data_IF_002146557430
#
_entry.id   IF_002146557430
#
_cell.length_a   1.000
_cell.length_b   1.000
_cell.length_c   1.000
_cell.angle_alpha   90.00
_cell.angle_beta   90.00
_cell.angle_gamma   90.00
#
_symmetry.space_group_name_H-M   'P 1'
#
loop_
_entity.id
_entity.type
_entity.pdbx_description
1 polymer ?
#
# COMPACT_ATOMS: atom_id res chain seq x y z
N UNK A 1 -0.79 -1.71 14.92
CA UNK A 1 -1.16 -0.29 14.13
C UNK A 1 -2.75 -0.18 14.36
N UNK A 2 -3.26 1.47 14.53
CA UNK A 2 -4.76 1.91 15.37
C UNK A 2 -5.93 0.90 14.46
N UNK A 3 -5.51 0.63 13.01
CA UNK A 3 -7.19 -0.17 12.54
C UNK A 3 -6.81 -1.70 12.83
N UNK A 4 -5.84 -2.33 13.27
CA UNK A 4 -5.51 -3.54 13.67
C UNK A 4 -6.17 -3.75 15.09
N UNK A 5 -6.02 -2.69 16.12
CA UNK A 5 -6.75 -2.57 17.21
C UNK A 5 -8.22 -2.27 16.92
N UNK A 6 -8.96 -1.64 16.30
CA UNK A 6 -10.15 -1.31 15.42
C UNK A 6 -10.89 -3.07 15.57
N UNK A 7 -9.63 -4.14 14.24
CA UNK A 7 -10.18 -5.24 13.78
C UNK A 7 -10.41 -6.28 15.37
N UNK A 8 -9.48 -6.18 16.14
CA UNK A 8 -9.56 -7.04 16.94
C UNK A 8 -11.00 -7.07 18.18
N UNK A 9 -11.15 -5.53 18.08
CA UNK A 9 -12.45 -5.04 18.65
C UNK A 9 -13.50 -5.60 18.38
N UNK A 10 -14.06 -5.45 16.97
CA UNK A 10 -15.32 -5.93 16.19
C UNK A 10 -14.51 -7.15 15.47
N UNK A 11 -13.76 -7.71 15.60
CA UNK A 11 -13.55 -9.36 15.36
C UNK A 11 -14.67 -9.19 13.12
N UNK A 12 -14.92 -10.48 13.07
CA UNK A 12 -16.18 -10.40 12.08
C UNK A 12 -16.69 -9.38 12.03
N UNK A 13 -17.70 -8.64 12.80
CA UNK A 13 -18.70 -7.96 12.46
C UNK A 13 -17.62 -6.24 11.72
N UNK A 14 -16.22 -6.37 11.03
CA UNK A 14 -15.98 -5.56 10.33
C UNK A 14 -14.68 -6.34 8.91
N UNK A 15 -15.62 -5.94 7.87
CA UNK A 15 -14.62 -6.42 7.10
C UNK A 15 -14.06 -5.10 6.46
N UNK A 16 -12.64 -5.46 6.29
CA UNK A 16 -11.26 -3.98 5.51
C UNK A 16 -11.11 -4.62 4.51
N UNK A 17 -11.38 -4.03 3.31
CA UNK A 17 -10.41 -4.51 1.64
C UNK A 17 -9.66 -3.01 2.08
N UNK A 18 -8.15 -3.32 1.93
CA UNK A 18 -7.50 -2.57 1.69
C UNK A 18 -7.11 -2.73 0.19
N UNK A 19 -6.93 -1.00 0.12
CA UNK A 19 -6.78 -0.90 -1.75
C UNK A 19 -5.38 -0.12 -2.23
N UNK A 20 -4.66 -0.02 -3.12
CA UNK A 20 -4.38 1.10 -3.09
C UNK A 20 -3.68 2.36 -3.31
N UNK A 21 -2.79 3.28 -2.90
CA UNK A 21 -3.11 4.65 -3.06
C UNK A 21 -1.53 5.21 -3.64
N UNK A 22 -1.23 5.69 -4.39
CA UNK A 22 0.07 6.35 -4.66
C UNK A 22 0.26 7.51 -4.10
N UNK A 23 0.72 8.23 -2.91
CA UNK A 23 1.34 9.90 -2.78
C UNK A 23 1.96 10.26 -3.77
N UNK A 24 3.07 9.37 -4.45
CA UNK A 24 4.38 9.94 -5.16
C UNK A 24 3.37 10.06 -7.00
N UNK A 25 2.59 9.52 -7.10
CA UNK A 25 2.20 9.65 -8.26
C UNK A 25 0.77 10.76 -8.03
N UNK A 26 0.19 10.95 -6.91
CA UNK A 26 -0.74 12.05 -6.54
C UNK A 26 0.64 13.15 -6.37
N UNK A 27 1.02 13.60 -5.94
CA UNK A 27 1.79 14.19 -5.83
C UNK A 27 3.07 14.94 -7.16
N UNK A 28 3.37 13.90 -7.93
CA UNK A 28 3.65 14.13 -9.16
C UNK A 28 2.43 15.06 -10.07
N UNK A 29 1.77 14.15 -10.12
CA UNK A 29 -0.02 14.99 -10.97
C UNK A 29 -0.17 16.21 -10.57
N UNK A 30 0.00 16.66 -8.70
CA UNK A 30 -0.57 18.05 -8.74
C UNK A 30 0.63 18.99 -8.80
N UNK A 31 2.01 18.55 -8.81
CA UNK A 31 2.87 19.18 -9.63
C UNK A 31 3.01 19.38 -10.76
N UNK A 32 2.71 18.78 -11.94
CA UNK A 32 2.38 18.85 -13.18
C UNK A 32 1.13 19.77 -13.32
N UNK A 33 -0.05 19.94 -12.54
CA UNK A 33 -0.91 20.71 -12.59
C UNK A 33 -0.80 22.17 -12.44
N UNK A 34 -0.11 21.89 -11.39
CA UNK A 34 0.17 23.69 -10.52
C UNK A 34 1.94 24.52 -11.60
N UNK A 35 2.18 23.55 -12.54
CA UNK A 35 3.35 23.98 -13.46
C UNK A 35 3.13 24.40 -14.88
N UNK A 36 1.46 23.92 -14.81
CA UNK A 36 0.70 23.61 -16.32
C UNK A 36 1.37 23.08 -17.23
N UNK A 37 2.01 21.66 -17.26
CA UNK A 37 2.62 20.68 -17.94
C UNK A 37 1.89 19.55 -17.96
N UNK A 38 2.49 18.85 -18.98
CA UNK A 38 1.54 17.47 -19.31
C UNK A 38 2.55 16.37 -19.42
N UNK A 39 2.16 15.38 -18.98
CA UNK A 39 3.35 13.89 -19.04
C UNK A 39 2.10 13.10 -18.48
N UNK A 40 1.80 11.74 -19.09
CA UNK A 40 1.83 10.68 -19.13
C UNK A 40 2.20 9.79 -17.88
N UNK A 41 3.22 9.92 -16.92
CA UNK A 41 3.85 9.41 -16.39
C UNK A 41 3.16 8.49 -15.25
N UNK A 42 3.14 7.66 -14.77
CA UNK A 42 2.66 6.63 -13.73
C UNK A 42 4.23 5.95 -13.41
N UNK A 43 4.09 6.22 -12.14
CA UNK A 43 4.91 5.52 -11.11
C UNK A 43 4.91 3.67 -11.25
N UNK A 44 3.76 3.01 -11.69
CA UNK A 44 3.47 1.78 -11.19
C UNK A 44 3.53 0.96 -12.95
N UNK A 45 3.98 2.41 -14.01
CA UNK A 45 4.83 2.02 -15.80
C UNK A 45 6.04 1.84 -15.66
N UNK A 46 6.53 2.14 -14.27
CA UNK A 46 8.54 1.82 -14.29
C UNK A 46 9.04 0.95 -14.97
N UNK A 47 9.69 0.45 -15.25
CA UNK A 47 10.43 -0.34 -15.76
C UNK A 47 10.76 -1.37 -14.53
N UNK A 48 11.43 -0.07 -13.76
CA UNK A 48 12.12 -0.72 -12.60
C UNK A 48 11.31 -0.35 -11.20
N UNK A 49 10.81 -0.82 -9.74
CA UNK A 49 10.18 -0.64 -8.84
C UNK A 49 11.31 0.28 -7.95
N UNK A 50 12.26 -0.46 -8.01
CA UNK A 50 12.79 0.25 -7.14
C UNK A 50 13.13 1.44 -7.27
N UNK A 51 12.94 2.08 -8.33
CA UNK A 51 12.76 3.94 -8.03
C UNK A 51 11.70 4.46 -7.48
N UNK A 52 10.27 3.94 -7.31
CA UNK A 52 9.54 4.45 -6.83
C UNK A 52 9.80 4.40 -5.35
N UNK A 53 9.55 5.08 -4.48
CA UNK A 53 9.22 5.25 -3.15
C UNK A 53 8.93 4.27 -2.21
N UNK A 54 7.85 3.70 -2.85
CA UNK A 54 7.02 2.29 -2.13
C UNK A 54 6.56 1.33 -3.52
N UNK A 55 6.66 1.58 -4.22
CA UNK A 55 6.33 0.69 -5.28
C UNK A 55 6.52 -0.91 -4.57
N UNK A 56 7.38 -1.07 -5.02
CA UNK A 56 8.21 -2.27 -4.40
C UNK A 56 7.56 -2.73 -3.27
N UNK A 57 7.41 -2.22 -2.34
CA UNK A 57 6.43 -2.34 -1.37
C UNK A 57 4.84 -2.80 -0.93
N UNK A 58 4.00 -1.75 -2.11
CA UNK A 58 3.00 -1.99 -2.61
C UNK A 58 2.71 -3.78 -3.30
N UNK A 59 3.89 -3.68 -4.33
CA UNK A 59 3.86 -5.22 -4.90
C UNK A 59 3.91 -6.02 -4.13
N UNK A 60 5.07 -6.16 -2.81
CA UNK A 60 5.23 -7.55 -2.41
C UNK A 60 3.78 -7.40 -1.31
N UNK A 61 2.89 -6.26 -0.82
CA UNK A 61 1.66 -6.49 -0.51
C UNK A 61 0.49 -6.94 -1.81
N UNK A 62 0.53 -7.15 -2.63
CA UNK A 62 -0.04 -7.88 -3.20
C UNK A 62 0.31 -9.36 -3.66
N UNK A 63 1.67 -9.49 -3.96
CA UNK A 63 1.95 -10.82 -3.59
C UNK A 63 1.56 -11.25 -2.62
N UNK A 64 1.94 -11.23 -1.34
CA UNK A 64 1.25 -11.64 -0.28
C UNK A 64 -0.42 -11.72 -0.29
N UNK A 65 -0.79 -11.14 -0.40
CA UNK A 65 -2.65 -11.08 -1.05
C UNK A 65 -2.99 -12.32 -1.81
N UNK A 66 -1.88 -12.41 -3.02
CA UNK A 66 -2.41 -14.21 -3.78
C UNK A 66 -1.59 -15.04 -3.06
N UNK A 67 -1.13 -14.83 -1.81
CA UNK A 67 -0.90 -16.29 -1.18
C UNK A 67 -2.10 -16.34 0.32
N UNK A 68 -3.23 -15.74 0.09
CA UNK A 68 -4.86 -15.64 0.72
C UNK A 68 -4.60 -14.70 2.01
N UNK A 69 -6.01 -14.53 2.50
CA UNK A 69 -6.00 -13.45 3.09
C UNK A 69 -5.51 -13.44 4.64
N UNK A 70 -5.22 -14.48 5.49
CA UNK A 70 -5.02 -14.76 6.64
C UNK A 70 -3.45 -14.47 6.38
N UNK A 71 -2.51 -14.80 5.37
CA UNK A 71 -0.99 -14.34 5.48
C UNK A 71 -1.03 -12.77 4.82
N UNK A 72 -2.07 -12.46 3.70
CA UNK A 72 -2.15 -10.94 3.27
C UNK A 72 -1.89 -9.69 4.78
N UNK A 73 -3.40 -10.07 5.75
CA UNK A 73 -3.56 -9.94 6.88
C UNK A 73 -2.11 -9.61 7.70
N UNK A 74 -1.43 -10.75 7.80
CA UNK A 74 -0.42 -10.66 9.19
C UNK A 74 0.43 -10.04 7.97
N UNK A 75 1.47 -10.07 6.48
CA UNK A 75 2.11 -9.41 6.06
C UNK A 75 2.09 -7.94 6.08
N UNK A 76 0.61 -7.42 5.97
CA UNK A 76 0.42 -6.02 5.76
C UNK A 76 0.74 -4.97 6.94
N UNK A 77 0.09 -5.99 7.99
CA UNK A 77 0.15 -5.55 9.39
C UNK A 77 1.70 -5.29 9.96
N UNK A 78 2.74 -6.78 9.75
CA UNK A 78 3.89 -6.39 9.83
C UNK A 78 4.77 -5.43 8.97
N UNK A 79 4.32 -4.88 8.12
CA UNK A 79 4.79 -4.24 7.29
C UNK A 79 4.85 -2.67 7.18
N UNK A 80 3.56 -2.55 7.48
CA UNK A 80 3.14 -1.03 8.22
C UNK A 80 4.18 -1.03 9.76
N UNK A 81 4.01 -1.95 10.44
CA UNK A 81 4.43 -1.58 12.14
C UNK A 81 6.28 -2.04 11.56
N UNK A 82 6.81 -2.30 10.82
CA UNK A 82 8.24 -2.30 10.40
C UNK A 82 8.74 -1.21 9.35
N UNK A 83 7.67 -0.15 9.04
CA UNK A 83 7.91 0.98 8.38
C UNK A 83 7.36 2.37 9.26
N UNK A 84 6.20 2.30 10.22
CA UNK A 84 5.86 2.96 10.91
C UNK A 84 5.90 2.83 12.73
N UNK A 85 6.57 1.84 13.27
CA UNK A 85 6.15 1.49 14.71
C UNK A 85 7.36 1.99 15.78
N UNK A 86 8.32 2.66 15.00
CA UNK A 86 9.01 3.25 16.00
C UNK A 86 10.29 2.66 16.04
N UNK A 87 10.80 1.35 15.83
CA UNK A 87 11.93 0.32 16.01
C UNK A 87 13.05 0.89 14.55
N UNK A 88 12.39 1.65 13.73
CA UNK A 88 13.44 1.38 12.67
C UNK A 88 12.13 2.20 11.18
N UNK A 89 12.68 1.87 10.00
CA UNK A 89 11.82 2.35 8.65
C UNK A 89 12.33 1.38 7.97
N UNK A 90 11.79 0.47 7.51
CA UNK A 90 12.13 -0.56 6.56
C UNK A 90 12.41 -0.05 5.35
N UNK A 91 13.18 0.04 4.43
CA UNK A 91 13.23 0.27 3.06
C UNK A 91 11.94 -0.50 2.28
N UNK A 92 11.32 -0.01 1.80
CA UNK A 92 9.97 0.09 0.49
C UNK A 92 10.64 -0.09 -1.00
N UNK A 93 11.63 0.09 -1.07
CA UNK A 93 12.36 0.22 -2.67
C UNK A 93 13.28 -0.60 -2.37
N UNK A 94 13.53 -1.89 -2.03
CA UNK A 94 14.51 -2.92 -1.81
C UNK A 94 13.39 -4.41 -1.69
N UNK A 95 14.43 -5.00 -2.71
CA UNK A 95 13.60 -6.80 -2.58
C UNK A 95 13.63 -7.64 -1.21
N UNK A 96 15.27 -7.39 -0.72
CA UNK A 96 15.21 -8.59 0.46
C UNK A 96 14.68 -7.89 1.37
N UNK A 97 14.48 -6.61 2.18
CA UNK A 97 13.78 -6.29 3.32
C UNK A 97 12.48 -6.69 3.51
N UNK A 98 11.55 -7.06 2.32
CA UNK A 98 10.52 -6.99 2.38
C UNK A 98 10.52 -8.81 1.92
N UNK A 99 11.21 -9.31 1.40
CA UNK A 99 11.54 -10.51 2.20
C UNK A 99 11.48 -11.26 2.76
N UNK A 100 12.48 -10.37 3.51
CA UNK A 100 12.43 -11.43 4.57
C UNK A 100 11.48 -11.05 5.83
N UNK A 101 10.59 -10.02 5.67
CA UNK A 101 9.17 -9.71 6.35
C UNK A 101 8.46 -10.93 5.75
N UNK A 102 8.43 -10.69 4.47
CA UNK A 102 7.39 -11.92 4.29
C UNK A 102 8.11 -13.54 4.46
N UNK A 103 8.99 -13.83 4.83
CA UNK A 103 9.28 -15.00 5.93
C UNK A 103 9.02 -15.15 6.92
N UNK A 104 9.38 -14.04 7.46
CA UNK A 104 9.28 -13.91 9.23
C UNK A 104 7.41 -14.18 9.42
N UNK A 105 6.42 -13.70 8.61
CA UNK A 105 5.20 -14.23 8.60
C UNK A 105 4.46 -15.27 8.12
N UNK A 106 5.81 -16.32 7.21
CA UNK A 106 5.05 -17.40 6.97
C UNK A 106 5.27 -17.46 5.38
N UNK A 107 4.88 -16.61 4.61
CA UNK A 107 5.21 -16.49 3.09
C UNK A 107 6.11 -17.25 2.46
N UNK A 108 5.48 -17.64 1.55
CA UNK A 108 6.43 -18.13 0.43
C UNK A 108 7.49 -17.35 -0.29
N UNK A 109 8.81 -17.46 0.48
CA UNK A 109 9.41 -16.27 -0.37
C UNK A 109 9.73 -16.40 -1.86
N UNK A 110 9.70 -17.66 -2.53
CA UNK A 110 10.43 -18.22 -3.60
C UNK A 110 9.24 -17.39 -5.01
N UNK A 111 7.56 -17.68 -4.10
CA UNK A 111 6.56 -17.34 -5.00
C UNK A 111 6.67 -15.58 -4.82
N UNK A 112 6.82 -15.08 -3.60
CA UNK A 112 7.09 -13.53 -3.17
C UNK A 112 7.97 -12.71 -4.42
N UNK A 113 8.76 -13.39 -4.99
CA UNK A 113 10.24 -13.19 -5.42
C UNK A 113 9.87 -13.83 -6.87
N UNK A 114 8.86 -13.87 -7.32
CA UNK A 114 8.55 -14.79 -8.61
C UNK A 114 7.42 -13.40 -8.75
N UNK A 115 6.49 -13.06 -8.12
CA UNK A 115 5.10 -12.15 -7.90
C UNK A 115 5.57 -10.44 -7.94
N UNK A 116 6.76 -10.38 -7.03
CA UNK A 116 7.59 -8.97 -7.68
C UNK A 116 7.99 -8.81 -8.83
N UNK A 117 7.70 -9.26 -9.42
CA UNK A 117 8.59 -9.41 -10.98
C UNK A 117 7.45 -9.68 -12.41
N UNK A 118 5.88 -9.19 -11.71
CA UNK A 118 4.51 -9.78 -12.57
C UNK A 118 3.74 -8.10 -12.57
N UNK A 119 4.34 -8.12 -13.98
CA UNK A 119 3.33 -6.72 -14.55
C UNK A 119 2.03 -6.62 -14.03
N UNK A 120 1.19 -7.39 -13.68
CA UNK A 120 -0.43 -7.81 -13.62
C UNK A 120 -0.41 -6.75 -12.44
N UNK A 121 0.82 -7.24 -11.45
CA UNK A 121 0.46 -6.50 -9.94
C UNK A 121 0.22 -5.00 -9.84
N UNK A 122 1.34 -4.79 -10.84
CA UNK A 122 1.52 -3.02 -10.63
C UNK A 122 0.40 -2.57 -11.36
N UNK A 123 -0.09 -3.72 -12.62
CA UNK A 123 -1.27 -3.22 -13.34
C UNK A 123 -2.60 -2.66 -12.33
N UNK A 124 -2.97 -3.56 -11.47
CA UNK A 124 -3.81 -3.55 -10.42
C UNK A 124 -3.47 -2.54 -9.27
N UNK A 125 -2.38 -2.26 -9.08
CA UNK A 125 -1.88 -0.67 -7.79
C UNK A 125 -2.15 0.55 -8.87
N UNK A 126 -1.85 -0.09 -9.62
CA UNK A 126 -2.88 1.33 -10.70
C UNK A 126 -4.05 1.69 -11.11
N UNK A 127 -4.46 0.51 -11.25
CA UNK A 127 -6.41 0.56 -10.94
C UNK A 127 -7.04 0.96 -9.58
N UNK A 128 -5.74 0.74 -8.53
CA UNK A 128 -6.55 1.23 -7.76
C UNK A 128 -6.54 2.38 -7.28
N UNK A 129 -5.08 3.06 -7.87
CA UNK A 129 -5.34 4.51 -7.49
C UNK A 129 -5.85 5.25 -8.26
N UNK A 130 -6.23 4.74 -9.76
CA UNK A 130 -7.12 5.61 -10.74
C UNK A 130 -8.47 5.57 -10.25
N UNK A 131 -9.15 4.52 -9.64
CA UNK A 131 -10.31 4.40 -9.01
C UNK A 131 -10.39 5.31 -7.77
N UNK A 132 -9.68 5.36 -7.13
CA UNK A 132 -9.63 6.40 -5.89
C UNK A 132 -9.54 7.59 -6.03
N UNK A 133 -8.83 8.15 -6.89
CA UNK A 133 -8.92 9.46 -8.01
C UNK A 133 -10.34 10.16 -8.28
N UNK A 134 -10.43 9.14 -8.80
CA UNK A 134 -12.41 9.11 -9.38
C UNK A 134 -13.03 9.58 -8.29
N UNK A 135 -13.19 8.65 -7.64
CA UNK A 135 -14.00 9.07 -6.01
C UNK A 135 -13.33 10.57 -5.63
N UNK A 136 -12.25 11.08 -5.65
CA UNK A 136 -12.00 12.37 -5.27
C UNK A 136 -10.68 12.18 -4.06
N UNK A 137 -10.77 10.76 -3.83
CA UNK A 137 -9.36 10.78 -2.90
C UNK A 137 -7.97 10.89 -3.57
N UNK A 138 -7.64 11.93 -1.78
CA UNK A 138 -6.19 12.56 -2.36
C UNK A 138 -5.26 12.29 -1.60
N UNK A 139 -5.26 11.80 -0.40
CA UNK A 139 -4.57 10.96 0.59
C UNK A 139 -4.67 9.89 1.14
N UNK A 140 -3.63 9.81 1.71
CA UNK A 140 -3.73 8.48 3.28
C UNK A 140 -3.76 8.72 4.59
N UNK A 141 -4.40 8.11 5.43
CA UNK A 141 -5.25 7.02 4.98
C UNK A 141 -6.87 7.94 5.00
N UNK A 142 -7.85 7.39 3.84
CA UNK A 142 -8.54 7.47 3.41
C UNK A 142 -9.61 5.99 4.07
N UNK A 143 -10.77 6.19 3.86
CA UNK A 143 -11.80 5.21 4.58
C UNK A 143 -12.99 4.95 3.39
N UNK A 144 -13.50 4.43 2.94
CA UNK A 144 -14.61 4.36 2.20
C UNK A 144 -15.50 3.63 2.69
N UNK A 145 -16.78 3.57 3.08
CA UNK A 145 -17.75 2.81 3.48
C UNK A 145 -19.19 2.62 2.30
N UNK A 146 -19.43 1.22 2.41
CA UNK A 146 -20.33 0.89 1.84
C UNK A 146 -21.20 1.34 1.27
N UNK A 147 -21.79 2.93 1.54
CA UNK A 147 -22.34 3.85 1.36
C UNK A 147 -21.83 4.90 0.54
N UNK A 148 -19.97 4.43 0.00
CA UNK A 148 -20.19 5.46 -0.87
C UNK A 148 -19.82 6.72 -0.17
N UNK A 149 -19.85 7.33 1.25
CA UNK A 149 -19.06 7.89 1.94
C UNK A 149 -17.54 8.02 2.28
N UNK A 150 -17.26 8.87 2.12
CA UNK A 150 -15.51 8.84 2.27
C UNK A 150 -15.18 9.83 3.70
N UNK A 151 -14.03 9.17 4.28
CA UNK A 151 -13.22 9.86 5.58
C UNK A 151 -12.02 10.07 5.26
N UNK A 152 -11.24 11.24 4.95
CA UNK A 152 -9.89 11.20 5.27
C UNK A 152 -9.62 11.56 6.48
N UNK A 153 -8.58 10.38 7.43
CA UNK A 153 -8.65 11.44 8.72
C UNK A 153 -6.73 11.35 9.13
N UNK A 154 -6.67 12.33 9.49
CA UNK A 154 -5.52 12.87 10.19
C UNK A 154 -5.57 12.38 11.07
N UNK A 155 -4.18 11.27 11.81
CA UNK A 155 -3.90 10.28 12.42
C UNK A 155 -3.05 11.43 13.42
N UNK A 156 -2.86 11.30 14.37
CA UNK A 156 -1.38 11.88 15.28
C UNK A 156 -1.21 10.88 15.90
N UNK A 157 0.17 10.73 16.28
CA UNK A 157 0.37 9.76 17.48
C UNK A 157 0.24 10.74 18.49
N UNK A 158 -0.34 10.44 19.70
CA UNK A 158 -0.85 11.01 21.07
C UNK A 158 0.41 11.45 21.41
N UNK A 159 0.82 12.34 22.32
CA UNK A 159 1.58 13.07 22.76
C UNK A 159 1.91 11.43 24.48
N UNK A 160 2.56 11.03 24.96
CA UNK A 160 2.97 10.53 26.26
C UNK A 160 2.69 11.34 27.48
#
# INVERSE_FOLDING_TARGET
MWLDRVKQVYGDDMEITWRNFSLEQNAFTLKQKSEGTESDWKVWEQEDPTQGRSLMGQIAAEAARRQGPELYDKFHLALLTARHGGDGRIALNEEEPLVDLAQQVGLDTAKIREDLRDPALRKSIGADHEDAVSQSIFGTPTFVFENGNAAFIKAFIPPQ
#
